data_IF_348685320528
#
_entry.id   IF_348685320528
#
_cell.length_a   1.000
_cell.length_b   1.000
_cell.length_c   1.000
_cell.angle_alpha   90.00
_cell.angle_beta   90.00
_cell.angle_gamma   90.00
#
_symmetry.space_group_name_H-M   'P 1'
#
loop_
_entity.id
_entity.type
_entity.pdbx_description
1 polymer ?
#
# COMPACT_ATOMS: atom_id res chain seq x y z
N UNK A 1 17.34 -3.64 4.48
CA UNK A 1 16.65 -3.64 6.04
C UNK A 1 15.83 -2.17 5.72
N UNK A 2 16.27 -1.18 5.33
CA UNK A 2 15.62 0.37 5.48
C UNK A 2 15.05 0.88 3.92
N UNK A 3 15.06 0.02 3.11
CA UNK A 3 14.37 0.65 1.61
C UNK A 3 15.55 1.61 0.99
N UNK A 4 16.95 1.80 1.99
CA UNK A 4 17.26 2.19 0.81
C UNK A 4 18.10 1.00 -0.21
N UNK A 5 18.29 1.70 -1.33
CA UNK A 5 19.39 0.94 -2.16
C UNK A 5 20.22 0.33 -2.14
N UNK A 6 20.41 -1.05 -2.04
CA UNK A 6 21.15 -1.35 -1.39
C UNK A 6 22.82 -1.91 -2.92
N UNK A 7 23.44 -1.45 -3.05
CA UNK A 7 24.58 -1.72 -3.98
C UNK A 7 25.58 -2.45 -3.41
N UNK A 8 24.82 -3.86 -3.42
CA UNK A 8 26.22 -4.82 -3.40
C UNK A 8 27.30 -4.81 -3.86
N UNK A 9 28.59 -4.32 -3.40
CA UNK A 9 29.63 -4.04 -3.98
C UNK A 9 30.23 -5.78 -3.61
N UNK A 10 30.86 -6.98 -4.08
CA UNK A 10 31.44 -8.14 -3.74
C UNK A 10 32.81 -8.00 -3.40
N UNK A 11 33.51 -7.24 -2.76
CA UNK A 11 34.99 -7.14 -2.56
C UNK A 11 35.50 -8.40 -2.66
N UNK A 12 36.57 -8.46 -3.46
CA UNK A 12 36.67 -9.91 -3.82
C UNK A 12 36.77 -11.38 -3.09
N UNK A 13 36.75 -12.84 -3.49
CA UNK A 13 36.31 -14.03 -2.41
C UNK A 13 37.52 -14.04 -1.32
N UNK A 14 38.54 -13.25 -1.50
CA UNK A 14 39.81 -13.69 -0.53
C UNK A 14 39.27 -12.83 0.59
N UNK A 15 38.67 -11.21 1.02
CA UNK A 15 38.64 -10.53 2.28
C UNK A 15 37.20 -11.37 2.86
N UNK A 16 36.90 -12.36 2.76
CA UNK A 16 35.18 -12.81 3.41
C UNK A 16 36.00 -14.19 4.59
N UNK A 17 36.13 -13.43 5.94
CA UNK A 17 35.77 -14.24 7.10
C UNK A 17 34.78 -15.60 7.14
N UNK A 18 35.38 -16.70 7.44
CA UNK A 18 34.57 -17.97 8.10
C UNK A 18 32.86 -17.56 7.86
N UNK A 19 32.81 -16.88 8.43
CA UNK A 19 31.05 -16.24 9.08
C UNK A 19 30.61 -15.32 8.06
N UNK A 20 31.38 -14.68 7.22
CA UNK A 20 30.91 -13.88 6.59
C UNK A 20 30.62 -14.29 4.83
N UNK A 21 31.07 -15.71 4.86
CA UNK A 21 30.84 -16.66 4.10
C UNK A 21 29.70 -17.24 4.29
N UNK A 22 29.45 -17.78 5.32
CA UNK A 22 28.16 -18.40 5.83
C UNK A 22 26.84 -17.25 5.39
N UNK A 23 27.06 -15.95 6.02
CA UNK A 23 26.05 -15.21 5.97
C UNK A 23 25.92 -14.53 4.45
N UNK A 24 26.81 -14.71 3.92
CA UNK A 24 26.65 -14.43 2.45
C UNK A 24 25.40 -15.66 1.61
N UNK A 25 25.85 -17.42 2.27
CA UNK A 25 25.60 -18.07 1.27
C UNK A 25 24.23 -18.41 2.03
N UNK A 26 23.37 -17.72 3.49
CA UNK A 26 22.45 -17.56 3.74
C UNK A 26 21.93 -16.24 3.29
N UNK A 27 21.86 -15.20 2.93
CA UNK A 27 21.06 -14.39 1.95
C UNK A 27 21.23 -14.85 0.33
N UNK A 28 21.94 -15.65 -0.26
CA UNK A 28 22.02 -15.81 -1.41
C UNK A 28 21.44 -17.11 -1.72
N UNK A 29 20.84 -18.01 -0.22
CA UNK A 29 19.70 -19.26 -0.61
C UNK A 29 18.35 -18.43 -0.22
N UNK A 30 18.35 -17.41 0.75
CA UNK A 30 17.04 -16.70 1.09
C UNK A 30 16.74 -15.72 -0.39
N UNK A 31 17.39 -15.44 -1.54
CA UNK A 31 17.11 -14.75 -2.04
C UNK A 31 16.99 -15.99 -3.36
N UNK A 32 17.43 -16.82 -3.43
CA UNK A 32 16.98 -18.48 -4.21
C UNK A 32 15.54 -18.76 -3.72
N UNK A 33 15.63 -19.15 -2.53
CA UNK A 33 14.47 -19.20 -2.22
C UNK A 33 13.05 -18.51 -2.53
N UNK A 34 12.93 -16.72 -2.36
CA UNK A 34 12.39 -15.70 -2.41
C UNK A 34 12.05 -15.49 -3.96
N UNK A 35 13.07 -15.57 -4.80
CA UNK A 35 12.74 -15.52 -6.25
C UNK A 35 12.63 -16.36 -6.75
N UNK A 36 12.53 -18.07 -6.49
CA UNK A 36 12.69 -18.99 -7.27
C UNK A 36 11.45 -18.99 -8.05
N UNK A 37 10.22 -19.14 -7.69
CA UNK A 37 8.97 -18.49 -8.69
C UNK A 37 9.01 -17.45 -9.84
N UNK A 38 9.76 -16.76 -10.00
CA UNK A 38 10.13 -15.59 -10.79
C UNK A 38 11.23 -16.01 -11.97
N UNK A 39 11.93 -16.47 -11.14
CA UNK A 39 13.14 -17.13 -11.91
C UNK A 39 12.84 -17.56 -13.46
N UNK A 40 11.98 -18.73 -13.26
CA UNK A 40 11.66 -19.26 -14.66
C UNK A 40 10.96 -18.46 -15.86
N UNK A 41 10.20 -17.58 -15.31
CA UNK A 41 9.53 -16.39 -16.57
C UNK A 41 11.00 -15.30 -16.68
N UNK A 42 12.05 -15.09 -15.64
CA UNK A 42 13.20 -14.51 -15.99
C UNK A 42 14.56 -15.05 -16.98
N UNK A 43 14.49 -16.28 -16.58
CA UNK A 43 15.22 -17.20 -17.85
C UNK A 43 14.94 -17.33 -19.19
N UNK A 44 13.47 -17.48 -19.17
CA UNK A 44 12.73 -17.32 -20.57
C UNK A 44 13.31 -16.03 -21.41
N UNK A 45 12.99 -14.69 -20.52
CA UNK A 45 13.45 -13.34 -21.16
C UNK A 45 14.60 -13.20 -21.96
N UNK A 46 15.61 -13.90 -21.06
CA UNK A 46 16.92 -13.20 -20.82
C UNK A 46 17.21 -14.90 -21.95
N UNK A 47 17.05 -15.91 -22.01
CA UNK A 47 17.08 -16.90 -23.00
C UNK A 47 16.83 -16.40 -24.31
N UNK A 48 15.39 -15.79 -24.86
CA UNK A 48 14.64 -15.18 -25.84
C UNK A 48 15.46 -13.97 -26.42
N UNK A 49 16.16 -13.16 -25.62
CA UNK A 49 17.55 -11.86 -26.09
C UNK A 49 18.55 -12.38 -26.24
N UNK A 50 18.97 -13.17 -25.48
CA UNK A 50 20.46 -13.76 -26.40
C UNK A 50 20.35 -14.52 -28.00
N UNK A 51 19.27 -15.27 -28.01
CA UNK A 51 18.67 -15.82 -28.80
C UNK A 51 18.73 -15.03 -30.30
N UNK A 52 18.02 -13.72 -29.88
CA UNK A 52 17.71 -12.90 -30.96
C UNK A 52 19.10 -11.97 -31.03
N UNK A 53 20.02 -11.91 -30.11
CA UNK A 53 21.21 -10.78 -30.15
C UNK A 53 22.14 -11.83 -30.91
N UNK A 54 22.06 -13.08 -30.90
CA UNK A 54 22.79 -14.34 -31.20
C UNK A 54 22.59 -14.29 -33.03
N UNK A 55 21.36 -14.03 -33.23
CA UNK A 55 21.09 -14.62 -34.59
C UNK A 55 21.31 -12.88 -35.13
N UNK A 56 21.48 -11.82 -34.99
CA UNK A 56 21.40 -10.75 -35.10
C UNK A 56 23.05 -10.34 -35.70
N UNK A 57 23.84 -10.89 -34.45
CA UNK A 57 25.22 -11.16 -35.00
C UNK A 57 25.62 -12.03 -35.82
N UNK A 58 25.20 -12.97 -35.66
CA UNK A 58 25.64 -13.90 -36.63
C UNK A 58 26.35 -14.93 -36.03
N UNK A 59 25.93 -14.87 -34.57
CA UNK A 59 26.95 -16.14 -33.39
C UNK A 59 26.60 -17.35 -33.47
N UNK A 60 27.09 -18.40 -33.24
CA UNK A 60 27.21 -19.96 -32.94
C UNK A 60 26.59 -19.12 -31.43
N UNK A 61 26.16 -20.51 -30.76
CA UNK A 61 25.74 -20.38 -29.24
C UNK A 61 27.48 -20.45 -28.60
N UNK A 62 28.83 -20.65 -28.90
CA UNK A 62 29.80 -21.23 -28.31
C UNK A 62 30.49 -19.34 -28.30
N UNK A 63 29.74 -19.25 -29.31
CA UNK A 63 30.50 -17.70 -29.81
C UNK A 63 29.73 -16.57 -28.86
N UNK A 64 28.42 -16.46 -28.64
CA UNK A 64 27.50 -15.74 -28.00
C UNK A 64 27.89 -15.71 -26.26
N UNK A 65 28.12 -17.31 -25.94
CA UNK A 65 28.30 -17.68 -24.44
C UNK A 65 30.00 -17.21 -24.19
N UNK A 66 30.80 -17.11 -25.27
CA UNK A 66 32.08 -16.35 -25.76
C UNK A 66 32.13 -14.58 -24.95
N UNK A 67 31.36 -14.43 -26.04
CA UNK A 67 31.22 -12.87 -25.80
C UNK A 67 30.12 -12.12 -24.95
N UNK A 68 29.43 -13.34 -24.46
CA UNK A 68 28.74 -12.82 -22.87
C UNK A 68 29.83 -13.41 -21.40
N UNK A 69 30.80 -13.93 -22.14
CA UNK A 69 31.82 -13.77 -20.73
C UNK A 69 31.45 -15.07 -20.18
N UNK A 70 30.94 -15.73 -20.27
CA UNK A 70 30.00 -16.96 -19.75
C UNK A 70 30.74 -18.47 -20.62
N UNK A 71 30.26 -19.54 -19.56
CA UNK A 71 30.55 -20.68 -19.82
C UNK A 71 29.56 -21.65 -21.01
N UNK A 72 29.57 -22.36 -21.82
CA UNK A 72 28.90 -22.86 -22.71
C UNK A 72 27.90 -23.85 -21.81
N UNK A 73 27.79 -24.11 -20.98
CA UNK A 73 27.55 -24.67 -20.11
C UNK A 73 25.89 -23.65 -19.43
N UNK A 74 26.39 -22.77 -18.78
CA UNK A 74 26.04 -21.38 -18.12
C UNK A 74 24.81 -21.40 -18.93
N UNK A 75 25.42 -20.97 -20.77
CA UNK A 75 24.24 -20.67 -21.72
C UNK A 75 23.25 -21.46 -21.33
N UNK A 76 23.73 -22.96 -22.15
CA UNK A 76 22.69 -24.02 -21.75
C UNK A 76 21.63 -24.06 -20.88
N UNK A 77 22.09 -23.68 -19.36
CA UNK A 77 21.43 -23.99 -18.46
C UNK A 77 20.32 -22.69 -18.43
N UNK A 78 20.26 -21.48 -18.76
CA UNK A 78 19.03 -20.44 -18.69
C UNK A 78 18.40 -20.85 -19.76
N UNK A 79 19.18 -21.13 -20.91
CA UNK A 79 18.58 -21.28 -22.59
C UNK A 79 17.39 -22.81 -21.96
N UNK A 80 17.70 -23.87 -20.73
CA UNK A 80 16.34 -24.72 -20.91
C UNK A 80 15.95 -24.25 -19.68
N UNK A 81 15.74 -23.38 -19.27
CA UNK A 81 14.50 -22.76 -17.99
C UNK A 81 14.81 -23.39 -17.13
N UNK A 82 16.15 -23.74 -16.36
CA UNK A 82 16.24 -24.81 -14.91
C UNK A 82 16.43 -23.87 -14.09
N UNK A 83 15.82 -23.49 -13.55
CA UNK A 83 16.56 -22.18 -12.08
C UNK A 83 16.94 -22.56 -11.06
N UNK A 84 16.61 -23.90 -11.08
CA UNK A 84 17.60 -24.86 -9.81
C UNK A 84 19.13 -24.79 -9.90
N UNK A 85 19.28 -25.02 -11.29
CA UNK A 85 21.11 -24.75 -11.58
C UNK A 85 21.53 -23.88 -12.31
N UNK A 86 20.90 -22.47 -12.49
CA UNK A 86 21.34 -21.38 -12.76
C UNK A 86 22.16 -20.64 -11.97
N UNK A 87 23.24 -20.25 -12.20
CA UNK A 87 24.16 -19.09 -11.30
C UNK A 87 23.80 -17.41 -11.55
N UNK A 88 23.36 -16.89 -10.26
CA UNK A 88 23.07 -15.67 -10.70
C UNK A 88 24.27 -14.75 -11.55
N UNK A 89 24.88 -15.14 -11.35
CA UNK A 89 26.30 -13.87 -11.82
C UNK A 89 26.21 -14.27 -13.39
N UNK A 90 26.37 -15.83 -13.77
CA UNK A 90 26.13 -16.02 -14.89
C UNK A 90 24.48 -15.17 -16.05
N UNK A 91 23.90 -15.18 -15.05
CA UNK A 91 22.18 -15.06 -16.09
C UNK A 91 22.74 -13.29 -15.59
N UNK A 92 23.43 -12.79 -15.04
CA UNK A 92 23.22 -11.03 -14.71
C UNK A 92 24.23 -10.63 -16.50
N UNK A 93 25.78 -11.09 -16.67
CA UNK A 93 26.53 -11.89 -18.10
C UNK A 93 25.18 -11.40 -18.96
N UNK A 94 24.77 -12.54 -19.21
CA UNK A 94 23.88 -12.91 -20.65
C UNK A 94 23.04 -12.12 -20.32
N UNK A 95 22.20 -11.54 -19.52
CA UNK A 95 20.86 -10.40 -19.57
C UNK A 95 22.34 -9.13 -20.13
N UNK A 96 23.05 -8.57 -19.73
CA UNK A 96 23.90 -7.30 -19.58
C UNK A 96 24.05 -7.44 -21.50
N UNK A 97 24.29 -8.64 -21.53
CA UNK A 97 25.15 -8.96 -23.27
C UNK A 97 23.77 -8.98 -23.95
N UNK A 98 22.34 -9.50 -24.07
CA UNK A 98 21.17 -9.43 -24.69
C UNK A 98 21.04 -8.09 -24.50
N UNK A 99 21.76 -6.81 -23.67
CA UNK A 99 21.13 -5.79 -23.82
C UNK A 99 20.13 -5.46 -23.02
N UNK A 100 19.64 -6.22 -21.93
CA UNK A 100 18.55 -6.40 -21.15
C UNK A 100 18.77 -5.76 -19.77
N UNK A 101 18.35 -4.98 -19.06
CA UNK A 101 18.56 -4.39 -17.54
C UNK A 101 17.79 -5.20 -16.52
N UNK A 102 18.49 -5.94 -15.52
CA UNK A 102 17.79 -6.68 -14.72
C UNK A 102 17.84 -6.03 -13.38
N UNK A 103 16.28 -5.30 -13.01
CA UNK A 103 16.40 -4.99 -11.82
C UNK A 103 15.55 -5.80 -11.02
N UNK A 104 16.51 -5.95 -9.73
CA UNK A 104 15.64 -6.44 -8.79
C UNK A 104 14.48 -5.67 -7.96
N UNK A 105 13.44 -5.31 -8.09
CA UNK A 105 12.59 -4.20 -7.31
C UNK A 105 12.43 -5.27 -5.90
N UNK A 106 12.43 -5.00 -4.70
CA UNK A 106 12.30 -6.14 -3.56
C UNK A 106 10.57 -5.42 -3.34
N UNK A 107 10.21 -6.81 -3.67
CA UNK A 107 8.86 -7.04 -3.71
C UNK A 107 8.68 -7.11 -1.67
N UNK A 108 8.06 -5.69 -1.19
CA UNK A 108 7.87 -5.70 -0.18
C UNK A 108 7.35 -7.12 0.97
N UNK A 109 7.66 -7.73 0.93
CA UNK A 109 7.52 -8.85 1.75
C UNK A 109 8.21 -9.24 2.66
N UNK A 110 8.37 -8.37 3.94
CA UNK A 110 8.04 -8.43 4.97
C UNK A 110 5.73 -8.75 4.70
N UNK A 111 6.10 -10.09 5.37
CA UNK A 111 4.35 -10.56 4.91
C UNK A 111 3.59 -9.65 5.95
N UNK A 112 2.49 -8.14 5.06
CA UNK A 112 1.28 -8.27 5.36
C UNK A 112 0.71 -9.36 5.65
N UNK A 113 0.71 -9.67 6.99
CA UNK A 113 -0.51 -10.77 7.26
C UNK A 113 -1.83 -9.87 6.83
N UNK A 114 -1.63 -10.15 5.42
CA UNK A 114 -2.88 -10.66 4.36
C UNK A 114 -3.75 -11.10 5.26
N UNK A 115 -4.96 -10.33 6.11
CA UNK A 115 -5.82 -10.89 7.19
C UNK A 115 -6.57 -11.83 6.32
N UNK A 116 -6.67 -13.14 6.98
CA UNK A 116 -6.90 -14.06 6.18
C UNK A 116 -7.87 -14.04 4.91
N UNK A 117 -8.07 -14.33 4.25
CA UNK A 117 -9.02 -13.79 3.02
C UNK A 117 -10.67 -13.43 3.28
N UNK A 118 -10.80 -12.70 3.29
CA UNK A 118 -12.28 -11.51 4.17
C UNK A 118 -13.21 -12.78 4.21
N UNK A 119 -13.36 -13.73 5.47
CA UNK A 119 -14.94 -14.31 5.29
C UNK A 119 -15.48 -12.95 5.02
N UNK A 120 -17.35 -13.01 4.87
CA UNK A 120 -17.93 -12.29 4.11
C UNK A 120 -17.88 -11.06 4.18
N UNK A 121 -17.70 -10.60 5.46
CA UNK A 121 -17.59 -8.92 6.45
C UNK A 121 -16.82 -8.05 6.55
N UNK A 122 -15.63 -8.14 5.93
CA UNK A 122 -14.25 -7.14 6.16
C UNK A 122 -14.69 -5.77 5.73
N UNK A 123 -15.09 -5.43 4.89
CA UNK A 123 -16.02 -4.18 4.71
C UNK A 123 -16.63 -3.61 5.93
N UNK A 124 -17.33 -4.45 6.41
CA UNK A 124 -18.47 -4.36 7.94
C UNK A 124 -17.69 -4.05 8.64
N UNK A 125 -16.74 -5.11 9.28
CA UNK A 125 -15.59 -5.14 10.20
C UNK A 125 -14.74 -4.03 10.30
N UNK A 126 -14.43 -3.01 8.98
CA UNK A 126 -14.03 -2.18 8.61
C UNK A 126 -14.50 -0.72 9.75
N UNK A 127 -16.15 -0.74 8.74
CA UNK A 127 -16.94 -0.02 9.31
C UNK A 127 -17.22 -0.35 10.74
N UNK A 128 -16.98 -1.29 11.38
CA UNK A 128 -17.27 -1.10 13.04
C UNK A 128 -18.84 -1.27 12.99
N UNK A 129 -19.63 -0.80 14.19
CA UNK A 129 -20.48 -0.38 14.56
C UNK A 129 -21.56 0.54 13.99
N UNK A 130 -20.70 1.62 13.41
CA UNK A 130 -21.05 3.01 12.71
C UNK A 130 -22.26 3.30 11.90
N UNK A 131 -23.04 1.87 11.57
CA UNK A 131 -24.08 1.64 10.42
C UNK A 131 -23.74 3.08 9.83
N UNK A 132 -22.68 3.41 9.31
CA UNK A 132 -22.15 5.02 8.22
C UNK A 132 -22.63 4.24 6.50
N UNK A 133 -23.24 4.83 5.86
CA UNK A 133 -23.53 4.61 4.90
C UNK A 133 -22.45 5.04 3.80
N UNK A 134 -21.45 6.32 4.28
CA UNK A 134 -20.55 6.76 3.75
C UNK A 134 -18.81 6.53 4.50
N UNK A 135 -17.86 6.43 4.06
CA UNK A 135 -16.70 6.57 4.28
C UNK A 135 -15.99 7.75 3.63
N UNK A 136 -15.67 8.77 4.46
CA UNK A 136 -15.37 10.12 4.47
C UNK A 136 -13.53 9.98 4.96
N UNK A 137 -12.41 10.32 4.01
CA UNK A 137 -10.88 10.43 3.65
C UNK A 137 -10.70 11.52 3.51
N UNK A 138 -9.61 12.54 4.38
CA UNK A 138 -9.21 13.19 3.86
C UNK A 138 -7.95 13.39 3.05
N UNK A 139 -8.95 14.18 1.62
CA UNK A 139 -7.41 13.65 0.51
C UNK A 139 -5.97 14.49 0.49
N UNK A 140 -5.67 14.98 1.56
CA UNK A 140 -4.19 15.65 1.79
C UNK A 140 -4.20 14.28 2.83
N UNK A 141 -4.42 13.31 3.30
CA UNK A 141 -3.92 12.49 3.34
C UNK A 141 -3.76 11.27 2.48
N UNK A 142 -4.60 11.26 1.96
CA UNK A 142 -4.67 10.04 0.74
C UNK A 142 -3.64 10.30 -0.16
N UNK A 143 -3.12 11.82 -0.15
CA UNK A 143 -1.99 12.03 -1.57
C UNK A 143 -0.76 12.06 -0.54
N UNK A 144 -0.54 12.10 0.65
CA UNK A 144 0.71 11.94 1.72
C UNK A 144 1.15 10.31 1.78
N UNK A 145 0.29 9.45 1.36
CA UNK A 145 -0.01 8.01 1.69
C UNK A 145 1.39 7.71 0.44
N UNK A 146 2.18 6.69 1.09
CA UNK A 146 3.88 6.29 -0.37
C UNK A 146 2.90 5.35 -1.65
N UNK A 147 3.90 6.03 -2.14
CA UNK A 147 3.46 5.37 -3.81
C UNK A 147 2.56 4.20 -3.81
N UNK A 148 3.87 3.51 -3.16
CA UNK A 148 3.24 1.71 -3.20
C UNK A 148 1.85 1.42 -2.46
N UNK A 149 1.38 2.40 -1.93
CA UNK A 149 0.00 2.36 -0.99
C UNK A 149 -1.38 3.73 -1.76
N UNK A 150 -0.85 4.38 -2.80
CA UNK A 150 -1.25 4.66 -3.20
C UNK A 150 -2.05 4.34 -5.03
N UNK A 151 -0.74 3.51 -5.19
CA UNK A 151 -1.34 2.40 -6.34
C UNK A 151 -2.27 1.49 -6.51
N UNK A 152 -2.29 0.80 -5.37
CA UNK A 152 -3.35 -0.42 -5.47
C UNK A 152 -4.56 0.08 -4.88
N UNK A 153 -4.75 1.37 -3.77
CA UNK A 153 -5.64 2.31 -3.44
C UNK A 153 -6.51 2.82 -4.87
N UNK A 154 -5.56 3.11 -5.88
CA UNK A 154 -6.60 3.89 -7.11
C UNK A 154 -7.43 2.59 -7.94
N UNK A 155 -6.12 1.33 -7.90
CA UNK A 155 -6.33 -0.02 -8.56
C UNK A 155 -8.31 -0.21 -8.26
N UNK A 156 -8.31 -0.06 -6.76
CA UNK A 156 -9.38 -0.56 -6.05
C UNK A 156 -10.54 0.41 -6.28
N UNK A 157 -10.56 1.70 -6.51
CA UNK A 157 -11.23 2.62 -6.84
C UNK A 157 -11.61 2.83 -8.45
N UNK A 158 -10.81 2.39 -9.07
CA UNK A 158 -11.08 2.31 -10.78
C UNK A 158 -12.22 0.56 -10.55
N UNK A 159 -12.24 -0.90 -10.17
CA UNK A 159 -12.70 -1.52 -10.11
C UNK A 159 -14.04 -0.91 -9.40
N UNK A 160 -14.00 -0.41 -8.12
CA UNK A 160 -15.57 -0.05 -7.78
C UNK A 160 -15.99 0.89 -8.88
N UNK A 161 -15.83 1.79 -9.22
CA UNK A 161 -16.28 2.86 -9.92
C UNK A 161 -17.05 2.21 -11.49
N UNK A 162 -16.14 0.84 -11.75
CA UNK A 162 -16.44 0.22 -12.83
C UNK A 162 -17.74 -0.61 -12.32
N UNK A 163 -17.48 -1.23 -11.53
CA UNK A 163 -18.61 -1.97 -11.51
C UNK A 163 -19.92 -1.73 -10.95
N UNK A 164 -20.13 -0.54 -10.35
CA UNK A 164 -21.46 0.28 -9.80
C UNK A 164 -21.64 1.28 -10.70
N UNK A 165 -21.25 1.63 -11.76
CA UNK A 165 -20.97 2.97 -12.77
C UNK A 165 -22.53 2.95 -13.53
N UNK A 166 -23.79 2.03 -12.86
CA UNK A 166 -24.82 1.63 -13.46
C UNK A 166 -25.73 2.60 -12.49
N UNK A 167 -25.61 2.13 -11.18
CA UNK A 167 -25.85 2.98 -9.94
C UNK A 167 -26.52 4.41 -9.87
N UNK A 168 -27.24 5.19 -9.97
CA UNK A 168 -27.49 6.61 -9.49
C UNK A 168 -26.94 6.83 -8.47
N UNK A 169 -26.05 8.12 -8.77
CA UNK A 169 -25.57 8.50 -7.57
C UNK A 169 -26.06 10.17 -7.14
N UNK A 170 -25.96 10.54 -6.11
CA UNK A 170 -26.34 11.83 -5.61
C UNK A 170 -25.49 13.09 -6.28
N UNK A 171 -25.98 14.16 -6.60
CA UNK A 171 -25.45 15.11 -7.61
C UNK A 171 -24.06 15.84 -6.95
N UNK A 172 -23.95 15.94 -5.40
CA UNK A 172 -22.85 16.50 -4.66
C UNK A 172 -23.69 16.19 -3.16
N UNK A 173 -22.28 16.18 -2.30
CA UNK A 173 -22.56 16.00 -0.85
C UNK A 173 -21.32 17.24 -0.43
N UNK A 174 -22.14 17.34 0.82
CA UNK A 174 -21.74 18.48 1.65
C UNK A 174 -20.78 18.02 2.65
N UNK A 175 -19.58 18.21 3.32
CA UNK A 175 -19.21 17.64 4.12
C UNK A 175 -18.03 18.48 5.46
N UNK A 176 -18.44 18.73 6.56
CA UNK A 176 -17.86 19.31 7.53
C UNK A 176 -17.38 18.55 8.34
N UNK A 177 -16.51 18.69 9.43
CA UNK A 177 -15.82 18.10 10.67
C UNK A 177 -16.90 18.93 11.98
N UNK A 178 -17.42 17.90 12.48
CA UNK A 178 -17.88 18.04 14.14
C UNK A 178 -17.55 17.57 15.17
N UNK A 179 -18.00 18.03 16.29
CA UNK A 179 -17.62 17.53 17.57
C UNK A 179 -19.55 17.13 18.18
N UNK A 180 -19.21 16.14 18.72
CA UNK A 180 -20.72 15.77 19.15
C UNK A 180 -20.78 16.48 20.50
N UNK A 181 -21.94 17.00 20.96
CA UNK A 181 -21.80 17.66 22.40
C UNK A 181 -23.55 17.35 23.12
N UNK A 182 -23.40 17.54 23.96
CA UNK A 182 -24.69 17.31 24.53
C UNK A 182 -25.69 18.44 24.35
N UNK A 183 -26.94 17.98 23.86
CA UNK A 183 -27.76 19.55 23.58
C UNK A 183 -28.15 20.40 24.72
N UNK A 184 -28.26 19.73 25.78
CA UNK A 184 -28.04 20.64 27.21
C UNK A 184 -27.18 21.32 27.65
N UNK A 185 -26.09 21.08 27.10
CA UNK A 185 -24.62 21.66 26.92
C UNK A 185 -24.17 22.50 26.08
N UNK A 186 -25.02 22.91 25.02
CA UNK A 186 -24.84 23.87 24.13
C UNK A 186 -24.74 25.32 24.70
N UNK A 187 -24.02 26.06 24.45
CA UNK A 187 -24.08 27.67 24.25
C UNK A 187 -25.03 28.20 23.09
N UNK A 188 -25.58 28.86 23.58
CA UNK A 188 -27.12 29.84 21.93
C UNK A 188 -25.97 29.98 20.29
N UNK A 189 -24.40 30.27 20.48
CA UNK A 189 -23.88 30.25 19.67
C UNK A 189 -24.10 28.53 18.94
N UNK A 190 -23.60 27.69 19.69
CA UNK A 190 -23.07 26.14 19.16
C UNK A 190 -24.76 25.28 18.83
N UNK A 191 -25.94 26.25 19.65
CA UNK A 191 -27.43 25.61 19.30
C UNK A 191 -27.35 26.36 17.86
N UNK A 192 -27.38 27.63 17.77
CA UNK A 192 -27.96 28.66 16.30
C UNK A 192 -26.82 27.51 15.00
N UNK A 193 -25.49 27.55 15.20
CA UNK A 193 -24.75 26.07 14.33
C UNK A 193 -24.83 25.47 14.19
N UNK A 194 -25.72 24.30 15.32
CA UNK A 194 -26.09 23.32 15.06
C UNK A 194 -27.73 22.90 14.45
N UNK A 195 -27.99 24.12 14.39
CA UNK A 195 -29.95 24.18 13.96
C UNK A 195 -30.61 23.79 15.12
N UNK A 196 -30.18 23.86 16.31
CA UNK A 196 -30.79 23.51 17.76
C UNK A 196 -31.92 24.88 17.95
N UNK A 197 -32.93 24.41 18.33
CA UNK A 197 -33.83 25.36 18.53
C UNK A 197 -34.28 24.88 20.08
N UNK A 198 -34.30 26.39 21.41
CA UNK A 198 -35.07 25.79 22.47
C UNK A 198 -36.03 26.59 23.16
N UNK A 199 -37.18 26.22 23.36
CA UNK A 199 -38.38 26.42 24.10
C UNK A 199 -38.27 26.33 25.18
N UNK A 200 -38.43 27.54 26.24
CA UNK A 200 -39.03 27.67 27.50
C UNK A 200 -40.28 27.56 27.74
N UNK A 201 -41.22 26.36 28.32
CA UNK A 201 -42.57 26.11 28.84
C UNK A 201 -42.55 26.89 30.28
N UNK A 202 -42.88 27.90 30.29
CA UNK A 202 -43.28 28.67 31.37
C UNK A 202 -44.21 27.80 32.35
N UNK A 203 -45.16 27.24 32.22
CA UNK A 203 -46.34 25.85 32.92
C UNK A 203 -45.90 25.08 33.59
N UNK A 204 -44.73 24.62 32.56
CA UNK A 204 -44.26 23.13 33.00
C UNK A 204 -43.00 24.01 33.66
N UNK A 205 -42.10 24.54 33.49
CA UNK A 205 -41.10 24.69 34.59
C UNK A 205 -39.66 23.85 33.32
N UNK A 206 -39.75 24.14 31.91
CA UNK A 206 -39.33 22.72 31.51
C UNK A 206 -38.64 23.72 29.69
N UNK A 207 -37.65 23.50 29.66
CA UNK A 207 -37.03 23.76 28.34
C UNK A 207 -37.14 22.21 27.14
N UNK A 208 -37.52 22.46 26.19
CA UNK A 208 -37.45 21.80 25.14
C UNK A 208 -36.76 21.72 23.79
N UNK A 209 -36.07 20.96 23.21
CA UNK A 209 -35.08 21.11 22.16
C UNK A 209 -35.39 20.47 21.19
N UNK A 210 -35.15 21.31 19.69
CA UNK A 210 -35.76 20.62 18.45
C UNK A 210 -34.77 21.04 17.65
N UNK A 211 -34.62 20.02 16.39
CA UNK A 211 -33.38 19.93 15.38
C UNK A 211 -34.14 20.83 14.09
N UNK A 212 -33.19 20.99 13.13
CA UNK A 212 -33.13 21.71 12.01
C UNK A 212 -35.00 21.38 11.24
N UNK A 213 -35.37 20.36 11.49
CA UNK A 213 -36.40 19.90 10.86
C UNK A 213 -38.01 19.85 12.02
N UNK A 214 -37.50 20.47 12.80
CA UNK A 214 -38.24 20.84 14.07
C UNK A 214 -38.80 19.13 14.86
N UNK A 215 -37.94 17.98 14.85
CA UNK A 215 -38.34 16.90 16.12
C UNK A 215 -37.45 17.04 17.33
N UNK A 216 -38.38 16.95 17.88
CA UNK A 216 -38.10 17.16 19.65
C UNK A 216 -36.58 16.24 19.89
N UNK A 217 -36.19 16.78 20.86
CA UNK A 217 -34.59 16.03 20.71
C UNK A 217 -34.80 16.20 22.11
N UNK A 218 -34.76 14.73 23.03
CA UNK A 218 -34.02 14.29 24.57
C UNK A 218 -32.80 15.60 24.92
N UNK A 219 -33.23 15.77 26.06
CA UNK A 219 -32.14 16.94 26.59
C UNK A 219 -30.84 15.68 26.61
N UNK A 220 -30.82 14.84 26.58
CA UNK A 220 -29.47 13.85 26.93
C UNK A 220 -28.82 13.15 25.21
N UNK A 221 -29.39 14.11 24.04
CA UNK A 221 -29.29 13.72 23.13
C UNK A 221 -28.29 14.42 22.61
N UNK A 222 -26.99 13.75 21.83
CA UNK A 222 -25.82 14.42 20.94
C UNK A 222 -26.17 14.97 19.77
N UNK A 223 -25.98 16.15 19.86
CA UNK A 223 -25.83 16.70 18.13
C UNK A 223 -24.32 17.41 17.71
N UNK A 224 -24.17 17.58 16.46
CA UNK A 224 -23.43 17.74 15.49
C UNK A 224 -22.94 19.38 16.06
N UNK A 225 -22.29 19.74 16.38
CA UNK A 225 -21.62 20.92 16.67
C UNK A 225 -20.15 21.00 14.95
N UNK A 226 -20.44 22.42 14.40
CA UNK A 226 -19.08 22.40 13.50
C UNK A 226 -18.48 23.09 14.03
N UNK A 227 -16.71 22.13 13.64
CA UNK A 227 -15.69 22.39 14.37
C UNK A 227 -14.57 22.34 13.31
N UNK A 228 -13.07 22.78 13.89
CA UNK A 228 -12.50 23.51 12.62
C UNK A 228 -11.64 21.96 12.54
N UNK A 229 -11.85 22.19 10.82
CA UNK A 229 -10.70 20.69 10.36
C UNK A 229 -9.17 20.83 11.08
N UNK A 230 -8.93 19.94 11.77
CA UNK A 230 -7.71 20.00 11.85
C UNK A 230 -6.51 19.32 11.13
N UNK A 231 -7.05 18.52 9.53
CA UNK A 231 -6.27 18.52 8.80
C UNK A 231 -5.97 19.72 7.95
N UNK A 232 -4.78 19.61 7.07
CA UNK A 232 -4.71 21.34 6.40
C UNK A 232 -5.53 20.77 5.23
N UNK A 233 -5.83 22.34 4.40
CA UNK A 233 -6.84 21.48 3.50
C UNK A 233 -5.42 21.92 2.20
N UNK A 234 -5.65 20.70 0.88
CA UNK A 234 -5.12 20.36 -0.16
C UNK A 234 -4.64 21.70 -0.54
N UNK A 235 -3.02 22.12 -0.93
CA UNK A 235 -2.94 23.05 -1.68
C UNK A 235 -1.53 22.84 -2.83
N UNK A 236 -2.09 22.73 -3.84
CA UNK A 236 -1.81 22.17 -4.90
C UNK A 236 0.17 21.52 -5.21
N UNK A 237 -0.30 20.08 -4.29
CA UNK A 237 0.67 19.48 -3.98
C UNK A 237 1.78 20.08 -3.05
N UNK A 238 1.66 20.97 -2.07
CA UNK A 238 2.63 21.99 -0.98
C UNK A 238 2.27 20.79 0.43
N UNK A 239 0.79 20.31 0.37
CA UNK A 239 0.58 19.76 1.49
C UNK A 239 0.90 18.57 1.70
N UNK A 240 1.98 18.38 2.11
CA UNK A 240 2.05 16.51 2.54
C UNK A 240 2.55 16.71 3.91
N UNK A 241 2.10 15.37 4.52
CA UNK A 241 1.82 14.91 5.96
C UNK A 241 2.35 14.18 5.77
N UNK A 242 3.94 13.98 6.78
CA UNK A 242 4.51 12.97 6.61
C UNK A 242 3.48 11.11 7.52
N UNK A 243 3.93 10.11 6.84
CA UNK A 243 2.87 9.15 7.60
C UNK A 243 3.83 8.93 8.59
N UNK A 244 3.17 8.72 10.13
CA UNK A 244 4.26 7.55 11.23
C UNK A 244 3.76 6.53 10.78
N UNK A 245 4.93 5.63 10.33
CA UNK A 245 4.50 4.28 10.17
C UNK A 245 5.29 3.99 11.61
N UNK A 246 4.21 3.56 12.86
CA UNK A 246 5.40 2.55 13.85
C UNK A 246 5.55 1.55 13.54
N UNK A 247 6.80 1.01 14.33
CA UNK A 247 7.17 -0.04 13.80
C UNK A 247 6.75 -1.26 14.90
N UNK A 248 6.41 -0.41 15.61
CA UNK A 248 5.89 -1.57 17.39
C UNK A 248 4.52 -1.96 16.91
N UNK A 249 4.39 -3.27 16.86
CA UNK A 249 3.41 -4.03 16.54
C UNK A 249 2.30 -3.37 17.81
N UNK A 250 0.84 -3.13 17.79
CA UNK A 250 0.35 -2.85 19.14
C UNK A 250 0.65 -3.97 20.13
N UNK A 251 0.77 -3.87 21.24
CA UNK A 251 0.85 -5.32 22.30
C UNK A 251 -0.69 -5.21 22.33
N UNK A 252 -0.87 -6.87 22.25
CA UNK A 252 -1.87 -7.55 22.27
C UNK A 252 -2.17 -7.41 23.43
N UNK A 253 -4.19 -7.64 23.48
CA UNK A 253 -5.27 -6.85 24.41
C UNK A 253 -4.45 -7.71 25.38
N UNK A 254 -4.10 -7.04 26.49
CA UNK A 254 -4.44 -7.24 28.09
C UNK A 254 -5.20 -8.42 28.40
N UNK A 255 -5.43 -9.74 28.76
CA UNK A 255 -6.06 -10.49 29.28
C UNK A 255 -6.07 -10.30 30.84
N UNK A 256 -7.57 -10.54 31.29
CA UNK A 256 -7.53 -10.24 33.17
C UNK A 256 -6.60 -10.94 33.87
#
# INVERSE_FOLDING_TARGET
KDGQDVTVTVLGAHELTGQGREALGQLVRAAEERFRADLDPLLRVVAEGVAERAQKEGLTLRQAAQAAEVTPAALSRITQGVGGTTYVDDLLCLASWAGLDIVAVPRDDEPFQVPPRPESDTIHTWFGLSYSNYLVLPRSLLQSMPDRWQEPFVRLLEQLRAAYQDVEQAPGYEVHPVTWKYVNELTDTERAAAGVVEEFNEDQDATTYYDRDGNELETVAKVAVPAREPIPHYNRGRTYIVPRISTEAPDGPDQP
#
